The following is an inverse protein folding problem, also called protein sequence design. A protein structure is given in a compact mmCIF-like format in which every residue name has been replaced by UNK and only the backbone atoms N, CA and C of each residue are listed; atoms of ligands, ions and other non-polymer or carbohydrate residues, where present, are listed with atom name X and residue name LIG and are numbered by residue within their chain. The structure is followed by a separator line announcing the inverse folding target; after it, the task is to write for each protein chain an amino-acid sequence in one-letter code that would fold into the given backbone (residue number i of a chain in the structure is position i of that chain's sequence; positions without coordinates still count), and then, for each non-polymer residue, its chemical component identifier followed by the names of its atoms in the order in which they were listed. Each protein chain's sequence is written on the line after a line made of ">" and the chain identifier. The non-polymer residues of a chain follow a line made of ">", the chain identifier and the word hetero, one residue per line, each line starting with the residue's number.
data_IF_206879935893
#
_entry.id   IF_206879935893
#
_cell.length_a   1.000
_cell.length_b   1.000
_cell.length_c   1.000
_cell.angle_alpha   90.00
_cell.angle_beta   90.00
_cell.angle_gamma   90.00
#
_symmetry.space_group_name_H-M   'P 1'
#
loop_
_entity.id
_entity.type
_entity.pdbx_description
1 polymer ?
#
# COMPACT_ATOMS: atom_id res chain seq x y z
N UNK A 1 -5.29 -0.79 -32.19
CA UNK A 1 -6.50 -2.08 -31.72
C UNK A 1 -5.85 -1.90 -30.23
N UNK A 2 -7.06 -1.51 -29.14
CA UNK A 2 -6.47 -1.81 -27.73
C UNK A 2 -6.23 -3.46 -27.21
N UNK A 3 -5.32 -3.35 -26.87
CA UNK A 3 -5.17 -4.99 -26.01
C UNK A 3 -6.03 -4.97 -24.77
N UNK A 4 -6.82 -6.18 -25.02
CA UNK A 4 -7.40 -6.79 -24.32
C UNK A 4 -7.39 -7.99 -23.56
N UNK A 5 -7.15 -8.67 -22.38
CA UNK A 5 -6.81 -9.44 -21.82
C UNK A 5 -8.35 -10.25 -21.39
N UNK A 6 -8.39 -11.42 -21.52
CA UNK A 6 -9.62 -12.31 -21.08
C UNK A 6 -9.02 -13.01 -19.88
N UNK A 7 -9.60 -13.39 -18.91
CA UNK A 7 -9.32 -14.09 -18.12
C UNK A 7 -10.94 -15.50 -17.52
N UNK A 8 -10.25 -16.74 -17.11
CA UNK A 8 -10.75 -17.79 -17.47
C UNK A 8 -11.56 -17.77 -15.93
N UNK A 9 -10.63 -17.23 -14.80
CA UNK A 9 -11.28 -17.34 -13.92
C UNK A 9 -10.69 -16.45 -12.88
N UNK A 10 -11.54 -15.96 -11.44
CA UNK A 10 -11.38 -15.14 -10.31
C UNK A 10 -10.02 -14.85 -10.15
N UNK A 11 -9.77 -15.94 -9.75
CA UNK A 11 -8.36 -16.23 -9.16
C UNK A 11 -7.50 -15.64 -10.06
N UNK A 12 -7.51 -16.24 -11.21
CA UNK A 12 -6.22 -16.06 -12.23
C UNK A 12 -6.40 -14.29 -12.27
N UNK A 13 -7.20 -13.50 -12.65
CA UNK A 13 -7.55 -11.86 -12.28
C UNK A 13 -6.67 -11.26 -11.46
N UNK A 14 -7.12 -11.69 -10.13
CA UNK A 14 -6.48 -11.45 -8.84
C UNK A 14 -4.57 -11.46 -8.38
N UNK A 15 -4.68 -12.85 -8.93
CA UNK A 15 -3.33 -13.09 -9.65
C UNK A 15 -2.36 -12.33 -10.07
N UNK A 16 -2.96 -11.47 -11.49
CA UNK A 16 -2.43 -10.42 -12.20
C UNK A 16 -2.76 -9.26 -11.78
N UNK A 17 -3.41 -9.00 -10.81
CA UNK A 17 -3.90 -7.47 -10.64
C UNK A 17 -2.72 -7.30 -9.49
N UNK A 18 -2.55 -8.24 -8.98
CA UNK A 18 -1.19 -8.61 -7.67
C UNK A 18 0.08 -7.95 -8.22
N UNK A 19 0.41 -9.38 -9.77
CA UNK A 19 1.58 -8.97 -10.27
C UNK A 19 1.65 -7.75 -10.73
N UNK A 20 0.78 -6.65 -11.67
CA UNK A 20 0.47 -5.95 -11.68
C UNK A 20 1.23 -4.74 -11.25
N UNK A 21 0.40 -4.36 -9.65
CA UNK A 21 0.81 -3.61 -8.46
C UNK A 21 2.36 -3.50 -8.22
N UNK A 22 2.69 -4.93 -8.30
CA UNK A 22 4.33 -5.33 -7.67
C UNK A 22 5.13 -4.71 -8.63
N UNK A 23 4.95 -5.09 -10.00
CA UNK A 23 5.91 -4.57 -11.09
C UNK A 23 5.71 -2.58 -11.39
N UNK A 24 4.66 -2.29 -11.27
CA UNK A 24 4.25 -1.25 -11.34
C UNK A 24 5.06 -0.36 -10.01
N UNK A 25 5.22 -0.81 -9.05
CA UNK A 25 5.27 0.19 -7.75
C UNK A 25 7.16 -0.27 -7.75
N UNK A 26 8.01 -1.38 -8.22
CA UNK A 26 8.78 -1.45 -7.94
C UNK A 26 9.56 -1.12 -9.22
N UNK A 27 9.20 -1.33 -10.40
CA UNK A 27 10.02 -1.49 -11.73
C UNK A 27 9.87 -0.65 -12.44
N UNK A 28 8.45 0.05 -12.87
CA UNK A 28 7.96 0.96 -13.47
C UNK A 28 8.11 2.48 -13.58
N UNK A 29 8.98 2.96 -14.27
CA UNK A 29 9.37 4.49 -13.86
C UNK A 29 8.45 5.12 -13.85
N UNK A 30 8.15 6.03 -13.33
CA UNK A 30 6.87 7.07 -13.39
C UNK A 30 7.48 8.33 -14.14
N UNK A 31 6.78 8.83 -15.35
CA UNK A 31 7.74 10.31 -16.11
C UNK A 31 7.21 11.38 -15.13
N UNK A 32 6.36 11.60 -14.35
CA UNK A 32 5.89 12.53 -12.91
C UNK A 32 6.74 12.74 -11.82
N UNK A 33 7.41 11.58 -12.18
CA UNK A 33 8.82 11.15 -10.85
C UNK A 33 9.91 11.07 -11.45
N UNK A 34 10.14 11.95 -12.43
CA UNK A 34 11.43 12.02 -12.96
C UNK A 34 12.10 10.79 -13.74
N UNK A 35 11.58 9.69 -14.41
CA UNK A 35 11.39 8.64 -14.52
C UNK A 35 11.86 7.66 -13.59
N UNK A 36 11.72 7.66 -12.21
CA UNK A 36 12.33 6.99 -10.80
C UNK A 36 10.75 6.05 -10.60
N UNK A 37 11.08 4.92 -9.94
CA UNK A 37 10.21 3.69 -9.74
C UNK A 37 9.21 4.74 -8.29
N UNK A 38 8.25 4.25 -8.23
CA UNK A 38 7.41 4.79 -7.12
C UNK A 38 8.12 4.20 -6.02
N UNK A 39 8.33 3.35 -5.65
CA UNK A 39 9.33 2.84 -4.23
C UNK A 39 10.03 3.67 -4.02
N UNK A 40 11.19 3.92 -4.68
CA UNK A 40 12.65 4.26 -4.58
C UNK A 40 12.45 5.94 -4.36
N UNK A 41 11.12 6.46 -5.11
CA UNK A 41 11.19 8.02 -4.76
C UNK A 41 10.36 7.95 -3.03
N UNK A 42 9.56 7.01 -3.12
CA UNK A 42 9.09 6.93 -1.26
C UNK A 42 10.24 6.79 -0.52
N UNK A 43 11.31 5.32 -0.83
CA UNK A 43 12.83 6.00 -0.11
C UNK A 43 13.66 6.93 -0.25
N UNK A 44 13.29 7.49 -0.97
CA UNK A 44 14.22 8.63 -1.23
C UNK A 44 13.58 9.70 -0.20
N UNK A 45 12.14 10.21 0.11
CA UNK A 45 11.66 10.91 0.36
C UNK A 45 11.52 10.71 1.67
N UNK A 46 11.64 9.68 2.14
CA UNK A 46 11.39 8.94 3.96
C UNK A 46 12.93 9.48 4.62
N UNK A 47 13.73 9.06 3.41
CA UNK A 47 15.46 10.02 4.42
C UNK A 47 15.47 11.19 4.16
N UNK A 48 14.76 12.23 3.13
CA UNK A 48 15.01 13.61 3.24
C UNK A 48 14.26 14.60 4.53
N UNK A 49 12.80 13.67 4.73
CA UNK A 49 12.34 13.82 5.76
C UNK A 49 11.80 13.06 6.38
N UNK A 50 12.09 12.63 7.11
CA UNK A 50 10.99 11.68 7.82
C UNK A 50 10.33 11.81 8.94
N UNK A 51 9.73 13.13 9.00
CA UNK A 51 9.06 13.36 10.01
C UNK A 51 7.54 13.49 9.35
N UNK A 52 7.35 12.88 7.83
CA UNK A 52 6.49 12.83 6.55
C UNK A 52 6.05 11.79 7.21
N UNK A 53 6.51 10.74 7.69
CA UNK A 53 6.56 9.22 7.50
C UNK A 53 6.29 8.63 9.03
N UNK A 54 5.13 8.16 9.10
CA UNK A 54 4.23 7.43 9.78
C UNK A 54 5.38 5.98 10.24
N UNK A 55 5.48 5.58 9.33
CA UNK A 55 5.65 4.31 8.90
C UNK A 55 6.97 4.02 7.78
N UNK A 56 7.53 2.92 7.84
CA UNK A 56 8.59 2.82 7.14
C UNK A 56 8.08 2.39 6.03
N UNK A 57 8.32 2.98 4.89
CA UNK A 57 8.18 2.22 3.34
C UNK A 57 8.73 1.07 3.08
N UNK A 58 7.80 0.30 2.83
CA UNK A 58 7.96 -1.23 3.00
C UNK A 58 7.22 -1.35 1.26
N UNK A 59 7.49 -3.07 0.60
CA UNK A 59 6.57 -3.25 -0.30
C UNK A 59 5.92 -4.53 0.21
N UNK A 60 4.45 -3.70 0.65
CA UNK A 60 4.00 -4.73 1.37
C UNK A 60 2.77 -4.96 0.11
N UNK A 61 2.64 -6.31 0.16
CA UNK A 61 1.58 -7.07 -0.84
C UNK A 61 0.73 -6.97 0.43
N UNK A 62 -0.79 -6.09 0.05
CA UNK A 62 -1.89 -6.31 0.81
C UNK A 62 -2.43 -5.09 1.17
N UNK A 63 -3.98 -5.04 1.38
CA UNK A 63 -4.89 -3.94 2.02
C UNK A 63 -3.70 -3.43 3.17
N UNK A 64 -3.69 -2.28 3.49
CA UNK A 64 -3.54 -1.65 4.71
C UNK A 64 -4.66 -1.82 5.55
N UNK A 65 -5.05 -2.99 6.44
CA UNK A 65 -5.66 -3.19 7.26
C UNK A 65 -4.78 -2.52 8.55
N UNK A 66 -5.90 -0.77 9.03
CA UNK A 66 -5.87 -0.64 10.15
C UNK A 66 -6.15 -1.68 11.54
N UNK A 67 -5.01 -1.95 11.45
CA UNK A 67 -4.67 -3.33 12.78
C UNK A 67 -5.98 -2.93 13.54
N UNK A 68 -7.05 -4.15 13.26
CA UNK A 68 -8.59 -4.23 14.08
C UNK A 68 -7.91 -3.90 15.80
N UNK A 69 -7.07 -5.05 15.87
CA UNK A 69 -6.21 -4.77 17.21
C UNK A 69 -6.16 -3.21 17.38
N UNK A 70 -5.79 -1.73 17.25
CA UNK A 70 -5.34 -1.06 17.13
C UNK A 70 -7.07 -0.05 17.37
N UNK A 71 -7.68 -0.46 16.46
CA UNK A 71 -9.00 0.00 16.67
C UNK A 71 -10.00 -0.22 18.21
N UNK A 72 -10.46 -1.31 18.32
CA UNK A 72 -10.85 -2.27 19.03
C UNK A 72 -10.18 -1.86 20.57
N UNK A 73 -8.52 -1.68 20.63
CA UNK A 73 -8.03 -0.73 21.84
C UNK A 73 -8.26 0.73 22.33
N UNK A 74 -8.87 0.96 21.25
CA UNK A 74 -9.65 2.42 21.32
C UNK A 74 -10.81 2.38 21.60
N UNK A 75 -11.81 1.55 21.53
CA UNK A 75 -13.37 1.34 21.98
C UNK A 75 -13.26 0.34 23.20
N UNK A 76 -12.25 0.10 23.54
CA UNK A 76 -12.00 -0.54 25.50
C UNK A 76 -11.61 0.17 26.51
N UNK A 77 -12.30 1.91 26.48
CA UNK A 77 -12.20 2.46 27.26
C UNK A 77 -13.59 2.46 28.72
N UNK A 78 -13.71 1.72 29.33
CA UNK A 78 -14.90 1.58 29.78
C UNK A 78 -15.56 3.00 30.68
N UNK A 79 -17.14 3.71 30.05
CA UNK A 79 -17.23 4.63 30.78
C UNK A 79 -17.04 4.65 32.28
N UNK A 80 -16.72 5.43 33.09
CA UNK A 80 -16.36 5.60 34.41
C UNK A 80 -17.46 5.60 35.01
N UNK A 81 -18.61 5.16 34.93
CA UNK A 81 -19.83 5.41 35.75
C UNK A 81 -19.68 5.39 37.40
N UNK A 82 -19.41 6.60 37.49
CA UNK A 82 -19.37 7.41 39.50
C UNK A 82 -20.54 7.18 39.78
N UNK A 83 -20.35 5.80 40.66
CA UNK A 83 -21.58 5.78 41.86
C UNK A 83 -20.66 6.31 43.05
#
# INVERSE_FOLDING_TARGET
>A
MLATTRFDSSQSLEQTITRYVQVYNQHIPQKALRHIAPIQTLKDWAKKRPELFKKRVYNLRGLDILDLETLAGRLRRPLHVKR
#
